data_IF_806444741768
#
_entry.id   IF_806444741768
#
_cell.length_a   1.000
_cell.length_b   1.000
_cell.length_c   1.000
_cell.angle_alpha   90.00
_cell.angle_beta   90.00
_cell.angle_gamma   90.00
#
_symmetry.space_group_name_H-M   'P 1'
#
loop_
_entity.id
_entity.type
_entity.pdbx_description
1 polymer ?
#
# COMPACT_ATOMS: atom_id res chain seq x y z
N UNK A 1 -78.17 10.25 0.06
CA UNK A 1 -77.03 9.42 0.11
C UNK A 1 -76.04 9.90 -0.38
N UNK A 2 -75.22 10.72 -0.11
CA UNK A 2 -74.10 11.16 -0.60
C UNK A 2 -73.04 10.45 -0.32
N UNK A 3 -72.02 9.73 -1.36
CA UNK A 3 -70.81 9.16 -1.28
C UNK A 3 -69.77 10.39 -1.58
N UNK A 4 -68.81 10.15 -0.56
CA UNK A 4 -68.24 10.77 -0.61
C UNK A 4 -66.54 10.19 -0.80
N UNK A 5 -65.96 10.53 -1.73
CA UNK A 5 -64.86 9.64 -2.62
C UNK A 5 -63.92 10.40 -2.45
N UNK A 6 -63.05 9.99 -1.19
CA UNK A 6 -61.71 9.93 -0.75
C UNK A 6 -60.62 9.99 -1.59
N UNK A 7 -60.00 10.70 -2.60
CA UNK A 7 -58.62 10.54 -3.37
C UNK A 7 -57.58 10.26 -2.38
N UNK A 8 -57.00 9.35 -1.88
CA UNK A 8 -55.79 9.10 -1.51
C UNK A 8 -54.12 9.76 -2.55
N UNK A 9 -53.83 10.65 -2.62
CA UNK A 9 -52.41 10.87 -3.45
C UNK A 9 -51.59 10.39 -2.39
N UNK A 10 -50.73 9.43 -3.24
CA UNK A 10 -49.53 8.48 -2.51
C UNK A 10 -48.67 9.44 -3.52
N UNK A 11 -48.08 10.37 -2.62
CA UNK A 11 -46.93 11.20 -3.10
C UNK A 11 -45.67 10.43 -3.18
N UNK A 12 -45.01 10.10 -4.33
CA UNK A 12 -44.23 9.06 -4.36
C UNK A 12 -43.12 9.92 -3.88
N UNK A 13 -42.48 9.86 -3.06
CA UNK A 13 -41.18 10.72 -3.05
C UNK A 13 -40.04 10.14 -3.89
N UNK A 14 -39.85 10.23 -4.94
CA UNK A 14 -38.47 9.78 -5.94
C UNK A 14 -37.80 10.61 -4.96
N UNK A 15 -37.02 9.58 -4.34
CA UNK A 15 -35.57 10.00 -3.91
C UNK A 15 -34.64 10.24 -5.08
N UNK A 16 -34.22 11.54 -5.68
CA UNK A 16 -33.18 12.07 -6.21
C UNK A 16 -31.95 10.78 -5.98
N UNK A 17 -31.28 9.75 -6.38
CA UNK A 17 -30.73 9.28 -5.95
C UNK A 17 -29.07 9.80 -6.51
N UNK A 18 -28.50 11.03 -5.89
CA UNK A 18 -27.88 11.64 -6.40
C UNK A 18 -26.60 10.97 -6.68
N UNK A 19 -25.96 10.34 -8.12
CA UNK A 19 -24.90 9.61 -8.05
C UNK A 19 -23.21 9.98 -7.74
N UNK A 20 -23.04 9.31 -6.63
CA UNK A 20 -21.62 10.11 -6.54
C UNK A 20 -20.95 9.41 -7.21
N UNK A 21 -19.64 11.64 -7.38
CA UNK A 21 -18.92 11.28 -8.33
C UNK A 21 -17.38 10.07 -8.06
N UNK A 22 -17.44 9.49 -8.74
CA UNK A 22 -16.37 8.24 -8.79
C UNK A 22 -15.42 8.19 -7.72
N UNK A 23 -14.36 7.78 -6.70
CA UNK A 23 -13.21 7.80 -6.50
C UNK A 23 -12.08 6.68 -6.48
N UNK A 24 -11.21 7.02 -7.57
CA UNK A 24 -10.55 6.48 -8.61
C UNK A 24 -8.92 6.47 -7.36
N UNK A 25 -8.54 5.23 -7.71
CA UNK A 25 -7.41 4.79 -6.59
C UNK A 25 -6.35 4.66 -7.49
N UNK A 26 -4.93 4.84 -7.35
CA UNK A 26 -4.05 4.46 -8.51
C UNK A 26 -3.26 2.93 -7.99
N UNK A 27 -3.11 2.53 -7.25
CA UNK A 27 -2.51 1.57 -6.60
C UNK A 27 -3.29 0.55 -5.71
N UNK A 28 -3.27 -0.36 -6.14
CA UNK A 28 -3.64 -1.44 -5.15
C UNK A 28 -3.42 -1.60 -3.79
N UNK A 29 -2.44 -1.36 -3.12
CA UNK A 29 -2.40 -0.98 -1.78
C UNK A 29 -3.31 -0.29 -1.07
N UNK A 30 -3.43 0.73 -2.01
CA UNK A 30 -4.45 2.10 -1.03
C UNK A 30 -5.98 2.06 -1.56
N UNK A 31 -5.91 1.21 -2.55
CA UNK A 31 -7.58 0.68 -3.19
C UNK A 31 -7.85 0.02 -1.94
N UNK A 32 -6.82 -1.49 -1.37
CA UNK A 32 -7.64 -2.03 -0.48
C UNK A 32 -7.92 -0.98 1.40
N UNK A 33 -7.19 -0.17 0.96
CA UNK A 33 -7.57 0.96 1.99
C UNK A 33 -9.10 1.65 1.79
N UNK A 34 -9.21 2.17 0.70
CA UNK A 34 -10.02 2.64 0.67
C UNK A 34 -11.08 2.13 0.34
N UNK A 35 -11.33 0.65 0.19
CA UNK A 35 -12.66 -0.03 0.33
C UNK A 35 -13.22 -0.30 2.01
N UNK A 36 -12.13 -0.56 2.72
CA UNK A 36 -12.12 -0.44 3.97
C UNK A 36 -13.20 0.62 4.61
N UNK A 37 -12.66 2.07 4.17
CA UNK A 37 -12.93 3.46 4.20
C UNK A 37 -14.15 3.60 3.89
N UNK A 38 -14.93 3.52 2.44
CA UNK A 38 -15.84 3.58 1.77
C UNK A 38 -16.79 1.89 1.98
N UNK A 39 -16.62 1.35 2.38
CA UNK A 39 -17.66 0.38 2.70
C UNK A 39 -19.22 0.33 3.17
N UNK A 40 -20.10 0.13 2.41
CA UNK A 40 -21.30 0.46 2.47
C UNK A 40 -22.16 1.54 1.91
N UNK A 41 -20.76 2.65 1.42
CA UNK A 41 -21.45 3.78 0.77
C UNK A 41 -21.05 3.90 -0.71
N UNK A 42 -19.68 3.38 -1.33
CA UNK A 42 -19.63 3.24 -2.43
C UNK A 42 -18.38 2.46 -2.98
N UNK A 43 -17.70 1.90 -4.00
CA UNK A 43 -17.15 1.25 -4.21
C UNK A 43 -16.32 1.79 -5.02
N UNK A 44 -14.59 1.88 -4.84
CA UNK A 44 -13.79 2.76 -5.15
C UNK A 44 -13.43 2.04 -6.37
N UNK A 45 -12.84 2.81 -7.79
CA UNK A 45 -11.98 2.32 -8.91
C UNK A 45 -10.80 2.26 -8.68
N UNK A 46 -10.19 0.93 -9.10
CA UNK A 46 -8.20 1.09 -9.23
C UNK A 46 -8.30 1.36 -10.49
N UNK A 47 -7.18 2.14 -10.54
CA UNK A 47 -6.60 2.43 -12.22
C UNK A 47 -5.85 1.26 -12.13
N UNK A 48 -4.75 1.13 -11.57
CA UNK A 48 -3.96 0.15 -12.54
C UNK A 48 -3.84 -1.06 -11.81
N UNK A 49 -4.73 -1.66 -12.54
CA UNK A 49 -4.82 -3.51 -12.42
C UNK A 49 -3.76 -3.85 -12.57
N UNK A 50 -3.25 -4.56 -11.84
CA UNK A 50 -1.95 -5.77 -12.57
C UNK A 50 -0.57 -4.85 -13.11
N UNK A 51 -0.69 -3.98 -12.61
CA UNK A 51 0.60 -2.94 -12.12
C UNK A 51 1.47 -2.43 -11.93
N UNK A 52 2.70 -2.43 -11.56
CA UNK A 52 3.68 -1.66 -10.41
C UNK A 52 3.72 -0.60 -10.42
N UNK A 53 3.41 0.44 -9.29
CA UNK A 53 3.42 1.96 -9.86
C UNK A 53 4.81 2.59 -10.48
N UNK A 54 5.79 1.92 -10.75
CA UNK A 54 7.01 2.07 -11.46
C UNK A 54 6.66 1.88 -12.57
N UNK A 55 5.93 1.21 -13.26
CA UNK A 55 5.67 0.68 -15.11
C UNK A 55 4.57 1.44 -15.44
N UNK A 56 3.97 2.41 -14.92
CA UNK A 56 2.61 3.14 -15.60
C UNK A 56 2.56 2.77 -17.03
N UNK A 57 1.75 2.00 -17.63
CA UNK A 57 1.42 2.73 -19.20
C UNK A 57 -0.10 2.90 -19.05
N UNK A 58 -0.34 4.12 -19.51
CA UNK A 58 -1.80 4.98 -19.44
C UNK A 58 -2.58 4.35 -20.91
N UNK A 59 -3.75 3.67 -20.62
CA UNK A 59 -4.75 3.36 -21.96
C UNK A 59 -5.53 4.72 -21.74
N UNK A 60 -6.29 4.89 -22.82
CA UNK A 60 -7.42 5.62 -22.94
C UNK A 60 -8.46 5.52 -22.31
N UNK A 61 -8.63 3.78 -21.34
CA UNK A 61 -9.85 3.83 -20.37
C UNK A 61 -9.07 4.55 -19.49
N UNK A 62 -7.74 4.22 -18.74
CA UNK A 62 -6.85 4.96 -17.77
C UNK A 62 -7.81 6.70 -17.72
N UNK A 63 -7.61 6.96 -18.93
CA UNK A 63 -7.41 8.83 -19.04
C UNK A 63 -8.77 8.85 -18.77
N UNK A 64 -10.28 8.06 -19.48
CA UNK A 64 -12.04 8.46 -19.01
C UNK A 64 -11.79 8.34 -17.64
N UNK A 65 -11.40 7.19 -16.71
CA UNK A 65 -11.61 7.07 -15.36
C UNK A 65 -10.90 8.49 -14.64
N UNK A 66 -9.59 8.94 -14.74
CA UNK A 66 -9.48 9.92 -14.41
C UNK A 66 -10.25 11.24 -14.59
N UNK A 67 -10.67 11.53 -15.71
CA UNK A 67 -11.85 12.85 -16.35
C UNK A 67 -12.89 12.77 -15.89
N UNK A 68 -13.49 11.28 -15.29
CA UNK A 68 -14.75 11.24 -15.42
C UNK A 68 -14.42 11.31 -13.35
N UNK A 69 -13.28 11.13 -12.65
CA UNK A 69 -13.36 11.16 -11.32
C UNK A 69 -13.94 12.04 -10.89
N UNK A 70 -14.81 11.71 -9.44
CA UNK A 70 -14.95 13.48 -8.59
C UNK A 70 -13.94 13.52 -7.65
N UNK A 71 -13.11 12.27 -7.16
CA UNK A 71 -11.60 12.17 -6.78
C UNK A 71 -10.92 11.47 -6.97
N UNK A 72 -9.55 11.50 -7.13
CA UNK A 72 -8.48 10.67 -7.84
C UNK A 72 -7.51 10.90 -6.42
N UNK A 73 -7.05 9.79 -6.11
CA UNK A 73 -6.23 9.58 -4.90
C UNK A 73 -5.38 8.94 -5.82
N UNK A 74 -3.58 8.84 -5.56
CA UNK A 74 -2.73 8.73 -6.16
C UNK A 74 -1.85 8.69 -4.97
N UNK A 75 -0.18 7.71 -5.00
CA UNK A 75 0.60 7.91 -4.38
C UNK A 75 1.47 9.39 -4.43
N UNK A 76 1.83 9.46 -5.22
CA UNK A 76 2.32 10.68 -6.09
C UNK A 76 3.58 10.07 -7.04
N UNK A 77 4.43 11.38 -7.47
CA UNK A 77 4.83 11.10 -8.49
C UNK A 77 6.32 10.61 -7.91
N UNK A 78 6.79 10.09 -6.67
CA UNK A 78 8.15 9.84 -6.68
C UNK A 78 8.08 8.21 -6.81
N UNK A 79 6.34 7.82 -6.76
CA UNK A 79 6.16 6.26 -7.11
C UNK A 79 5.62 6.16 -8.74
N UNK A 80 4.75 7.04 -9.10
CA UNK A 80 3.74 6.69 -10.55
C UNK A 80 4.19 7.76 -10.98
N UNK A 81 5.95 8.12 -11.34
CA UNK A 81 5.65 9.08 -12.53
C UNK A 81 5.05 9.59 -13.93
N UNK A 82 4.86 8.40 -14.56
CA UNK A 82 4.11 8.90 -15.58
C UNK A 82 3.09 9.39 -15.37
N UNK A 83 2.05 9.36 -14.14
CA UNK A 83 1.40 9.62 -13.88
C UNK A 83 1.21 11.32 -13.63
N UNK A 84 2.40 11.45 -12.84
CA UNK A 84 2.34 13.56 -12.88
C UNK A 84 1.85 14.16 -14.10
N UNK A 85 2.08 13.63 -15.60
CA UNK A 85 1.61 14.41 -16.49
C UNK A 85 -0.37 14.66 -16.55
N UNK A 86 -0.79 13.62 -16.01
CA UNK A 86 -2.31 13.54 -16.45
C UNK A 86 -2.67 14.05 -14.80
N UNK A 87 -2.25 13.91 -13.38
CA UNK A 87 -2.85 14.17 -12.32
C UNK A 87 -2.11 15.40 -11.73
N UNK A 88 -0.71 15.81 -12.37
CA UNK A 88 -0.24 16.70 -11.92
C UNK A 88 -0.85 17.98 -12.13
N UNK A 89 -1.62 18.84 -11.75
CA UNK A 89 -2.16 20.37 -11.68
C UNK A 89 -3.81 20.11 -11.97
N UNK A 90 -4.53 18.37 -11.86
CA UNK A 90 -5.81 18.13 -11.81
C UNK A 90 -6.09 18.48 -10.54
N UNK A 91 -7.21 19.47 -10.09
CA UNK A 91 -7.72 20.12 -8.79
C UNK A 91 -8.56 18.71 -7.89
N UNK A 92 -8.67 17.70 -8.56
CA UNK A 92 -8.97 16.38 -8.08
C UNK A 92 -8.54 15.62 -7.87
N UNK A 93 -6.97 15.77 -7.85
CA UNK A 93 -5.93 14.51 -7.48
C UNK A 93 -5.90 15.25 -6.62
N UNK A 94 -5.12 14.10 -5.69
CA UNK A 94 -4.76 14.62 -4.78
C UNK A 94 -3.15 13.13 -4.16
N UNK A 95 -2.06 13.50 -3.84
CA UNK A 95 -1.30 13.38 -3.82
C UNK A 95 -1.14 12.55 -2.66
N UNK A 96 -1.01 11.41 -2.03
CA UNK A 96 -0.41 10.67 -1.14
C UNK A 96 0.71 11.67 0.26
N UNK A 97 1.95 11.42 -0.57
CA UNK A 97 2.58 11.63 -0.61
C UNK A 97 3.73 13.17 -0.18
N UNK A 98 2.36 13.82 -1.19
CA UNK A 98 2.48 15.45 -0.91
C UNK A 98 1.55 15.96 0.02
N UNK A 99 0.76 15.49 0.72
CA UNK A 99 -0.37 16.24 1.53
C UNK A 99 0.47 16.07 3.03
N UNK A 100 1.54 15.78 3.35
CA UNK A 100 2.08 15.87 4.97
C UNK A 100 1.37 14.75 5.48
N UNK A 101 0.76 13.83 5.34
CA UNK A 101 -0.20 12.64 6.44
C UNK A 101 0.75 11.69 7.09
N UNK A 102 1.86 11.68 5.91
CA UNK A 102 2.63 10.18 5.96
C UNK A 102 4.47 10.69 6.71
N UNK A 103 4.77 9.43 7.60
CA UNK A 103 5.77 10.13 8.18
C UNK A 103 6.72 8.96 6.57
N UNK A 104 7.24 9.36 6.36
CA UNK A 104 8.11 9.34 5.72
C UNK A 104 9.55 9.19 5.85
N UNK A 105 10.30 7.86 5.05
CA UNK A 105 11.12 7.67 5.34
C UNK A 105 12.37 7.94 3.65
N UNK A 106 13.60 8.18 4.21
CA UNK A 106 14.72 8.65 2.76
C UNK A 106 14.36 6.86 2.06
N UNK A 107 14.82 7.11 0.96
CA UNK A 107 15.47 5.78 0.60
C UNK A 107 17.18 5.57 1.19
N UNK A 108 17.37 4.07 0.73
CA UNK A 108 18.79 3.78 1.18
C UNK A 108 19.14 2.87 -0.09
N UNK A 109 20.45 3.40 0.10
CA UNK A 109 21.34 2.30 -0.98
C UNK A 109 21.07 1.14 -0.69
N UNK A 110 21.85 0.47 -1.69
CA UNK A 110 21.91 -0.85 -1.78
C UNK A 110 22.73 -1.70 0.33
N UNK A 111 23.35 -1.08 0.58
CA UNK A 111 24.44 -1.11 2.22
C UNK A 111 23.78 -0.19 3.25
N UNK A 112 22.19 0.63 2.43
CA UNK A 112 21.69 1.31 4.16
C UNK A 112 21.93 2.25 4.07
N UNK A 113 22.77 2.77 3.44
CA UNK A 113 22.77 4.50 3.54
C UNK A 113 21.97 5.51 3.02
N UNK A 114 21.19 5.94 4.25
CA UNK A 114 20.11 6.92 4.07
C UNK A 114 20.79 7.94 2.53
N UNK A 115 19.65 8.13 2.06
CA UNK A 115 20.08 9.14 0.52
C UNK A 115 19.40 10.32 0.94
N UNK A 116 19.80 11.32 1.05
CA UNK A 116 19.03 12.65 1.28
C UNK A 116 18.58 13.58 0.06
N UNK A 117 16.70 13.90 0.19
CA UNK A 117 16.14 14.47 -0.85
C UNK A 117 15.05 13.20 -1.28
N UNK A 118 15.41 12.13 -1.01
CA UNK A 118 14.16 11.17 -1.48
C UNK A 118 13.03 10.22 -0.22
N UNK A 119 12.50 9.94 -1.31
CA UNK A 119 11.30 9.33 -0.92
C UNK A 119 11.00 7.56 -0.34
N UNK A 120 11.48 6.99 0.38
CA UNK A 120 10.87 5.22 0.40
C UNK A 120 9.00 5.43 0.11
N UNK A 121 8.98 4.91 -1.08
CA UNK A 121 7.77 5.25 -1.43
C UNK A 121 6.57 4.07 -0.85
N UNK A 122 7.18 3.17 -0.43
CA UNK A 122 5.91 1.79 0.16
C UNK A 122 5.79 1.96 1.62
N UNK A 123 5.44 3.34 1.45
CA UNK A 123 4.72 3.40 2.95
C UNK A 123 3.02 2.94 3.53
N UNK A 124 2.92 2.35 2.74
CA UNK A 124 1.32 1.45 3.57
C UNK A 124 1.90 0.41 3.81
N UNK A 125 2.84 0.03 3.95
CA UNK A 125 3.92 -1.23 4.51
C UNK A 125 3.81 -1.13 6.37
N UNK A 126 3.97 0.28 6.57
CA UNK A 126 3.68 0.76 8.14
C UNK A 126 2.44 0.51 8.54
N UNK A 127 1.86 0.39 9.41
CA UNK A 127 0.40 -0.17 10.11
C UNK A 127 -0.24 1.87 10.38
N UNK A 128 1.11 2.87 11.09
CA UNK A 128 0.55 3.91 11.41
C UNK A 128 0.13 4.66 10.22
N UNK A 129 1.35 4.75 8.93
CA UNK A 129 0.85 5.24 7.57
C UNK A 129 -0.38 4.91 6.92
N UNK A 130 -0.62 3.52 6.92
CA UNK A 130 -1.91 2.88 6.86
C UNK A 130 -3.06 3.76 7.21
N UNK A 131 -3.17 3.64 8.62
CA UNK A 131 -3.78 4.05 9.24
C UNK A 131 -4.41 5.79 9.16
N UNK A 132 -3.41 6.89 8.81
CA UNK A 132 -3.09 7.76 8.67
C UNK A 132 -4.02 8.06 7.15
N UNK A 133 -3.52 7.08 5.98
CA UNK A 133 -4.23 7.20 4.97
C UNK A 133 -5.87 6.37 4.82
N UNK A 134 -6.35 5.73 5.86
CA UNK A 134 -7.51 5.64 6.38
C UNK A 134 -8.30 6.81 6.48
N UNK A 135 -8.30 7.65 7.95
CA UNK A 135 -8.08 8.66 8.28
C UNK A 135 -8.15 9.70 6.95
N UNK A 136 -7.57 9.99 6.13
CA UNK A 136 -7.40 11.35 5.28
C UNK A 136 -8.30 10.56 4.17
N UNK A 137 -8.56 9.45 3.81
CA UNK A 137 -9.77 9.15 2.98
C UNK A 137 -11.17 9.66 3.18
N UNK A 138 -11.25 8.95 4.36
CA UNK A 138 -12.50 9.45 5.49
C UNK A 138 -12.68 11.11 5.45
N UNK A 139 -11.97 11.72 5.51
CA UNK A 139 -11.89 12.94 6.09
C UNK A 139 -12.56 13.77 4.40
N UNK A 140 -11.42 13.69 3.36
CA UNK A 140 -11.82 14.17 2.01
C UNK A 140 -13.15 13.36 1.56
N UNK A 141 -13.34 12.35 1.72
CA UNK A 141 -15.03 11.69 1.11
C UNK A 141 -15.96 12.54 2.24
N UNK A 142 -15.95 12.64 3.28
CA UNK A 142 -16.94 13.35 4.28
C UNK A 142 -17.18 15.07 4.14
N UNK A 143 -15.96 15.61 3.51
CA UNK A 143 -15.72 17.13 3.27
C UNK A 143 -17.04 16.93 1.81
N UNK A 144 -16.61 15.75 0.42
CA UNK A 144 -17.46 15.91 -0.56
C UNK A 144 -18.68 15.50 -0.39
N UNK A 145 -19.09 14.43 0.81
CA UNK A 145 -20.35 13.93 1.07
C UNK A 145 -21.11 13.56 2.87
N UNK A 146 -21.28 14.95 3.19
CA UNK A 146 -21.53 15.19 4.96
C UNK A 146 -22.60 14.27 5.18
N UNK A 147 -23.31 14.16 4.32
CA UNK A 147 -24.18 12.97 4.88
C UNK A 147 -24.05 11.57 5.32
N UNK A 148 -22.80 11.22 4.04
CA UNK A 148 -22.03 10.03 4.60
C UNK A 148 -20.99 9.81 6.22
N UNK A 149 -20.70 11.06 6.45
CA UNK A 149 -19.52 11.72 7.00
C UNK A 149 -19.41 10.74 8.39
N UNK A 150 -20.16 9.99 9.04
CA UNK A 150 -20.71 9.06 10.25
C UNK A 150 -19.82 7.73 9.84
N UNK A 151 -20.39 7.06 8.62
CA UNK A 151 -19.65 5.85 8.09
C UNK A 151 -18.06 5.91 7.65
N UNK A 152 -18.12 6.98 7.16
CA UNK A 152 -16.89 6.72 6.84
C UNK A 152 -15.50 7.37 7.89
N UNK A 153 -15.81 7.91 9.07
CA UNK A 153 -15.09 7.94 10.36
C UNK A 153 -15.38 6.61 11.41
N UNK A 154 -16.73 6.04 11.40
CA UNK A 154 -16.96 4.95 12.00
C UNK A 154 -16.03 3.70 11.58
N UNK A 155 -16.05 3.71 9.96
CA UNK A 155 -14.90 2.55 8.93
C UNK A 155 -13.63 2.80 9.50
N UNK A 156 -12.98 4.42 9.14
CA UNK A 156 -11.67 4.76 9.41
C UNK A 156 -11.35 4.04 11.25
N UNK A 157 -12.31 4.13 12.00
CA UNK A 157 -11.96 3.80 13.36
C UNK A 157 -11.87 2.47 13.62
N UNK A 158 -12.85 1.78 12.93
CA UNK A 158 -12.31 -0.21 12.66
C UNK A 158 -11.30 -0.61 12.20
N UNK A 159 -11.36 0.12 10.81
CA UNK A 159 -9.50 0.00 10.32
C UNK A 159 -8.50 -0.25 10.86
N UNK A 160 -8.59 1.42 11.97
CA UNK A 160 -7.52 2.07 12.77
C UNK A 160 -6.79 0.49 13.78
N UNK A 161 -8.24 0.22 14.68
CA UNK A 161 -8.47 -0.57 14.96
C UNK A 161 -8.00 -2.23 15.00
N UNK A 162 -8.37 -2.60 14.04
CA UNK A 162 -7.80 -3.56 13.15
C UNK A 162 -6.54 -3.76 12.77
N UNK A 163 -5.87 -2.73 12.47
CA UNK A 163 -4.31 -2.62 11.84
C UNK A 163 -3.48 -2.79 12.92
N UNK A 164 -4.00 -1.73 14.07
CA UNK A 164 -2.93 -2.09 15.06
C UNK A 164 -2.83 -2.88 16.19
N UNK A 165 -4.25 -3.80 15.88
CA UNK A 165 -4.18 -4.88 16.37
C UNK A 165 -3.10 -6.01 16.13
N UNK A 166 -3.34 -5.99 14.64
CA UNK A 166 -2.57 -6.70 14.18
C UNK A 166 -0.93 -6.99 14.00
N UNK A 167 -0.65 -5.49 14.15
CA UNK A 167 0.19 -5.10 13.96
C UNK A 167 1.36 -5.56 15.25
N UNK A 168 0.23 -5.45 16.74
CA UNK A 168 0.69 -5.73 17.80
C UNK A 168 0.61 -7.00 18.19
N UNK A 169 0.33 -7.92 17.35
CA UNK A 169 0.36 -9.04 17.65
C UNK A 169 1.47 -9.97 17.09
N UNK A 170 2.01 -9.06 15.66
CA UNK A 170 3.19 -9.51 15.09
C UNK A 170 4.27 -8.80 15.57
N UNK A 171 4.61 -7.72 16.40
CA UNK A 171 5.51 -7.34 17.24
C UNK A 171 6.43 -8.45 17.56
N UNK A 172 7.59 -8.45 17.47
CA UNK A 172 8.40 -9.59 17.95
C UNK A 172 9.26 -8.10 19.49
N UNK A 173 10.06 -8.98 19.82
CA UNK A 173 10.98 -8.46 21.22
C UNK A 173 12.27 -8.94 21.10
N UNK A 174 13.19 -8.44 21.47
CA UNK A 174 14.75 -8.53 21.92
C UNK A 174 15.36 -8.08 20.71
N UNK A 175 16.82 -8.59 20.21
CA UNK A 175 17.35 -8.02 19.49
C UNK A 175 16.97 -7.94 17.75
N UNK A 176 16.89 -6.89 17.18
CA UNK A 176 16.81 -6.66 15.76
C UNK A 176 17.52 -8.22 14.92
N UNK A 177 16.48 -8.25 14.24
CA UNK A 177 16.54 -9.28 13.33
C UNK A 177 16.81 -9.25 11.75
N UNK A 178 18.06 -9.54 11.65
CA UNK A 178 18.54 -9.10 10.18
C UNK A 178 18.30 -9.74 9.36
N UNK A 179 17.68 -9.13 8.34
CA UNK A 179 17.01 -9.50 6.67
C UNK A 179 18.53 -9.00 5.15
N UNK A 180 18.38 -9.40 4.00
CA UNK A 180 18.68 -8.99 2.99
C UNK A 180 17.66 -9.01 2.16
N UNK A 181 17.23 -8.09 1.12
CA UNK A 181 16.39 -7.45 0.32
C UNK A 181 17.03 -7.76 -0.89
N UNK A 182 15.71 -8.19 -2.04
CA UNK A 182 16.67 -7.91 -3.65
C UNK A 182 16.10 -6.53 -3.76
N UNK A 183 15.40 -5.88 -3.47
CA UNK A 183 15.56 -4.61 -3.79
C UNK A 183 15.06 -3.85 -1.93
N UNK A 184 15.05 -2.49 -1.80
CA UNK A 184 14.71 -2.13 -0.16
C UNK A 184 13.22 -1.54 -0.58
N UNK A 185 12.09 -2.55 -0.39
CA UNK A 185 10.71 -2.10 -0.06
C UNK A 185 10.39 -2.58 0.90
N UNK A 186 11.41 -2.63 1.64
CA UNK A 186 10.62 -3.55 3.33
C UNK A 186 10.93 -2.86 4.48
N UNK A 187 11.64 -1.21 4.20
CA UNK A 187 12.14 -0.79 5.13
C UNK A 187 11.05 0.15 6.36
N UNK A 188 9.68 0.17 5.61
CA UNK A 188 8.70 0.24 6.58
C UNK A 188 8.19 -0.86 7.31
N UNK A 189 8.59 -2.40 7.63
CA UNK A 189 8.16 -3.30 8.17
C UNK A 189 9.12 -3.52 9.39
N UNK A 190 10.49 -2.20 9.62
CA UNK A 190 11.88 -2.88 10.44
C UNK A 190 11.04 -2.67 11.84
N UNK A 191 10.50 -1.16 11.53
CA UNK A 191 9.89 -1.35 13.47
C UNK A 191 8.55 -2.20 14.13
N UNK A 192 8.03 -2.19 13.15
CA UNK A 192 7.03 -3.03 13.48
C UNK A 192 7.06 -4.63 13.88
N UNK A 193 8.19 -4.99 13.52
CA UNK A 193 8.47 -6.66 12.67
C UNK A 193 9.68 -6.63 13.86
N UNK A 194 10.33 -5.84 14.49
CA UNK A 194 11.76 -5.52 14.82
C UNK A 194 13.17 -6.32 13.75
N UNK A 195 13.16 -5.59 12.61
CA UNK A 195 13.91 -6.21 11.50
C UNK A 195 14.91 -5.22 11.48
N UNK A 196 16.21 -5.66 11.03
CA UNK A 196 17.14 -4.37 10.74
C UNK A 196 17.75 -4.97 9.44
N UNK A 197 17.60 -3.96 8.38
CA UNK A 197 18.03 -4.20 7.27
C UNK A 197 19.85 -4.13 7.48
N UNK A 198 20.07 -5.89 6.26
CA UNK A 198 21.58 -5.81 6.07
C UNK A 198 22.18 -5.68 4.78
N UNK A 199 21.03 -5.28 3.94
CA UNK A 199 21.63 -4.86 2.70
C UNK A 199 20.79 -5.39 1.58
N UNK A 200 20.51 -4.82 0.58
CA UNK A 200 19.89 -5.35 -0.75
C UNK A 200 21.02 -5.70 -1.85
N UNK A 201 20.53 -6.20 -2.83
CA UNK A 201 21.26 -7.68 -4.02
C UNK A 201 21.09 -6.48 -5.14
N UNK A 202 20.17 -4.86 -5.23
CA UNK A 202 19.93 -3.65 -6.21
C UNK A 202 19.07 -2.76 -5.59
N UNK A 203 19.24 -1.79 -6.41
CA UNK A 203 18.81 -0.10 -5.84
C UNK A 203 17.38 -0.39 -6.57
N UNK A 204 17.20 -0.80 -7.84
CA UNK A 204 16.19 -0.89 -8.84
C UNK A 204 15.83 -2.44 -9.19
N UNK A 205 14.83 -3.16 -8.74
CA UNK A 205 14.35 -4.22 -9.21
C UNK A 205 14.03 -4.61 -10.52
N UNK A 206 13.86 -3.84 -11.45
CA UNK A 206 14.46 -4.12 -12.70
C UNK A 206 15.62 -4.53 -12.99
N UNK A 207 16.64 -4.49 -12.19
CA UNK A 207 18.30 -4.43 -12.85
C UNK A 207 18.54 -5.58 -12.32
N UNK A 208 19.28 -6.45 -12.82
CA UNK A 208 20.02 -7.42 -12.18
C UNK A 208 21.41 -7.67 -11.04
N UNK A 209 21.53 -7.85 -10.08
CA UNK A 209 22.52 -7.80 -8.96
C UNK A 209 23.74 -8.34 -9.62
N UNK A 210 24.86 -7.34 -9.38
CA UNK A 210 25.89 -7.02 -10.01
C UNK A 210 26.67 -8.31 -8.95
N UNK A 211 28.40 -9.14 -9.54
CA UNK A 211 28.83 -10.10 -8.89
C UNK A 211 29.70 -9.63 -7.78
N UNK A 212 29.47 -7.99 -7.74
CA UNK A 212 30.51 -7.43 -6.73
C UNK A 212 29.38 -7.08 -5.75
N UNK A 213 28.01 -6.75 -5.52
CA UNK A 213 27.10 -6.52 -4.59
C UNK A 213 27.05 -7.87 -4.13
N UNK A 214 26.70 -9.03 -4.68
CA UNK A 214 26.67 -10.77 -3.73
C UNK A 214 27.84 -10.90 -2.98
N UNK A 215 29.00 -10.44 -3.76
CA UNK A 215 30.28 -10.97 -3.05
C UNK A 215 30.23 -9.76 -1.69
N UNK A 216 29.89 -8.55 -1.95
CA UNK A 216 29.71 -7.61 -0.65
C UNK A 216 28.70 -8.00 0.52
N UNK A 217 27.71 -8.70 -0.03
CA UNK A 217 26.52 -9.33 0.70
C UNK A 217 27.27 -10.32 1.63
N UNK A 218 27.98 -11.56 0.84
CA UNK A 218 28.63 -12.21 1.01
C UNK A 218 30.00 -11.88 2.31
N UNK A 219 30.49 -11.50 2.00
CA UNK A 219 31.37 -10.97 2.84
C UNK A 219 30.97 -10.08 4.12
N UNK A 220 30.36 -9.19 4.06
CA UNK A 220 29.23 -8.64 5.25
C UNK A 220 28.25 -9.36 6.34
N UNK A 221 28.35 -10.67 5.71
CA UNK A 221 27.25 -11.48 6.14
C UNK A 221 26.84 -11.60 8.14
N UNK A 222 25.86 -11.30 8.52
CA UNK A 222 25.59 -10.75 10.31
C UNK A 222 25.34 -12.22 10.58
N UNK A 223 24.57 -13.30 10.21
CA UNK A 223 24.60 -14.67 10.49
C UNK A 223 24.88 -15.50 9.40
N UNK A 224 25.25 -16.58 9.68
CA UNK A 224 25.57 -18.18 8.89
C UNK A 224 24.56 -18.50 7.86
N UNK A 225 22.99 -17.92 8.15
CA UNK A 225 22.18 -18.32 7.33
C UNK A 225 20.97 -17.10 7.32
N UNK A 226 21.04 -15.99 6.47
CA UNK A 226 20.08 -14.84 5.97
C UNK A 226 19.08 -15.14 5.65
N UNK A 227 17.96 -14.40 5.94
CA UNK A 227 16.98 -14.15 5.21
C UNK A 227 16.48 -13.51 4.05
N UNK A 228 16.52 -13.99 2.73
CA UNK A 228 16.19 -12.88 1.51
C UNK A 228 14.74 -12.72 1.56
N UNK A 229 14.91 -11.22 1.56
CA UNK A 229 12.81 -11.35 0.87
C UNK A 229 13.14 -10.79 -0.75
N UNK A 230 12.35 -11.04 -1.47
CA UNK A 230 12.46 -10.87 -3.04
C UNK A 230 10.70 -10.17 -3.36
N UNK A 231 10.64 -10.27 -4.38
CA UNK A 231 9.48 -10.04 -4.98
C UNK A 231 8.48 -11.48 -5.66
N UNK A 232 7.37 -10.99 -5.17
CA UNK A 232 6.53 -12.41 -5.50
C UNK A 232 6.86 -13.04 -6.65
N UNK A 233 7.16 -12.75 -7.45
CA UNK A 233 8.00 -13.83 -8.70
C UNK A 233 8.62 -14.33 -8.72
N UNK A 234 9.94 -14.14 -7.90
CA UNK A 234 11.16 -14.71 -7.66
C UNK A 234 11.56 -16.06 -7.04
N UNK A 235 12.20 -16.79 -7.32
CA UNK A 235 12.91 -18.10 -7.09
C UNK A 235 14.04 -17.99 -6.71
N UNK A 236 14.01 -19.29 -5.74
CA UNK A 236 15.47 -19.49 -5.13
C UNK A 236 16.66 -19.75 -5.94
N UNK A 237 15.94 -20.47 -7.15
CA UNK A 237 17.42 -20.53 -7.89
C UNK A 237 18.44 -19.43 -8.13
N UNK A 238 17.87 -18.21 -8.68
CA UNK A 238 18.17 -16.99 -9.08
C UNK A 238 19.44 -16.45 -8.31
N UNK A 239 19.13 -17.14 -7.07
CA UNK A 239 19.88 -16.53 -5.85
C UNK A 239 21.27 -17.26 -5.37
N UNK A 240 21.22 -18.35 -5.85
CA UNK A 240 21.98 -19.37 -5.46
C UNK A 240 24.02 -19.33 -5.15
N UNK A 241 23.90 -18.02 -5.53
CA UNK A 241 25.26 -17.33 -5.31
C UNK A 241 25.53 -16.78 -3.89
N UNK A 242 24.45 -16.36 -3.86
CA UNK A 242 24.30 -16.15 -1.98
C UNK A 242 25.11 -16.65 -0.98
N UNK A 243 24.55 -18.44 -0.94
CA UNK A 243 24.73 -19.43 -0.48
C UNK A 243 24.09 -19.69 0.46
N UNK A 244 24.01 -19.93 1.84
CA UNK A 244 23.16 -19.65 2.62
C UNK A 244 22.11 -19.30 2.81
N UNK A 245 21.04 -18.89 2.39
CA UNK A 245 20.07 -18.39 2.77
C UNK A 245 18.44 -18.81 3.07
N UNK A 246 17.73 -18.65 3.75
CA UNK A 246 16.17 -18.88 3.47
C UNK A 246 15.73 -17.94 3.00
N UNK A 247 14.93 -17.78 1.74
CA UNK A 247 14.14 -17.34 1.05
C UNK A 247 12.84 -17.25 1.22
N UNK A 248 12.37 -15.99 1.03
CA UNK A 248 10.99 -15.84 1.01
C UNK A 248 10.67 -14.79 -0.29
N UNK A 249 9.82 -14.90 -1.09
CA UNK A 249 8.58 -14.30 -2.29
C UNK A 249 7.61 -13.23 -1.39
N UNK A 250 7.89 -12.48 -0.64
CA UNK A 250 7.25 -11.18 -0.37
C UNK A 250 6.26 -10.39 -1.80
N UNK A 251 5.25 -10.13 -1.70
CA UNK A 251 4.40 -9.52 -2.77
C UNK A 251 3.98 -7.76 -1.97
N UNK A 252 4.73 -6.80 -1.85
CA UNK A 252 4.34 -5.57 -1.46
C UNK A 252 3.50 -4.48 -2.26
N UNK A 253 3.04 -5.21 -3.34
CA UNK A 253 1.68 -4.52 -3.91
C UNK A 253 0.65 -5.47 -3.55
N UNK A 254 0.59 -6.33 -2.82
CA UNK A 254 -0.69 -6.96 -2.04
C UNK A 254 -1.56 -7.38 -3.16
N UNK A 255 -1.02 -7.67 -4.35
CA UNK A 255 -1.77 -7.82 -5.66
C UNK A 255 -3.15 -8.79 -5.50
N UNK A 256 -2.73 -10.33 -4.79
CA UNK A 256 -3.62 -11.27 -4.63
C UNK A 256 -4.45 -10.98 -3.33
N UNK A 257 -4.75 -10.28 -2.71
CA UNK A 257 -5.68 -10.33 -1.78
C UNK A 257 -6.60 -8.90 -2.25
N UNK A 258 -7.83 -8.89 -1.17
CA UNK A 258 -8.85 -8.15 -1.26
C UNK A 258 -9.18 -8.05 -0.02
N UNK A 259 -8.64 -7.91 1.29
CA UNK A 259 -8.52 -6.63 2.14
C UNK A 259 -7.07 -6.43 2.68
N UNK A 260 -7.26 -5.37 3.12
CA UNK A 260 -5.84 -4.50 3.76
C UNK A 260 -5.36 -5.50 4.65
N UNK A 261 -6.01 -5.54 5.58
CA UNK A 261 -5.42 -5.93 7.14
C UNK A 261 -5.02 -7.60 6.64
N UNK A 262 -5.75 -8.01 6.00
CA UNK A 262 -5.47 -9.44 6.10
C UNK A 262 -3.96 -9.83 5.10
N UNK A 263 -3.78 -8.85 3.73
CA UNK A 263 -2.67 -8.71 3.38
C UNK A 263 -1.17 -8.26 3.84
N UNK A 264 -1.78 -7.13 4.53
CA UNK A 264 -0.36 -7.46 5.41
C UNK A 264 -0.45 -8.12 6.49
N UNK A 265 -0.94 -8.65 6.87
CA UNK A 265 -0.86 -10.10 8.64
C UNK A 265 0.08 -11.30 7.66
N UNK A 266 0.06 -11.27 6.43
CA UNK A 266 0.12 -12.31 5.73
C UNK A 266 1.58 -12.15 5.16
N UNK A 267 1.63 -11.16 4.40
CA UNK A 267 3.08 -10.70 4.97
C UNK A 267 4.17 -10.43 5.35
N UNK A 268 3.75 -9.77 6.76
CA UNK A 268 3.91 -9.80 7.81
C UNK A 268 4.66 -10.81 8.79
N UNK A 269 4.09 -12.27 8.43
CA UNK A 269 3.81 -13.58 8.93
C UNK A 269 5.07 -14.43 8.06
N UNK A 270 4.49 -14.11 6.74
CA UNK A 270 5.79 -14.50 6.12
C UNK A 270 7.38 -14.39 5.87
N UNK A 271 7.33 -12.95 6.19
CA UNK A 271 8.69 -12.09 6.22
C UNK A 271 9.41 -12.93 7.74
N UNK A 272 8.21 -13.25 9.11
CA UNK A 272 8.97 -13.67 9.75
C UNK A 272 8.84 -15.21 9.78
N UNK A 273 8.51 -16.14 8.97
CA UNK A 273 9.04 -17.08 8.41
C UNK A 273 9.97 -17.40 7.82
N UNK A 274 10.48 -16.63 6.88
CA UNK A 274 12.02 -16.37 6.40
C UNK A 274 12.70 -15.99 7.79
N UNK A 275 12.72 -15.00 8.33
CA UNK A 275 13.22 -14.57 9.60
C UNK A 275 13.84 -15.99 10.50
N UNK A 276 12.61 -16.80 11.18
CA UNK A 276 12.84 -17.64 11.75
C UNK A 276 13.60 -18.95 11.17
N UNK A 277 13.32 -19.49 9.86
CA UNK A 277 13.82 -20.37 9.20
C UNK A 277 15.76 -19.99 8.97
N UNK A 278 15.71 -18.78 9.02
CA UNK A 278 17.35 -18.08 8.73
C UNK A 278 18.05 -18.47 9.62
N UNK A 279 17.59 -19.09 10.85
CA UNK A 279 17.77 -19.51 12.57
C UNK A 279 18.40 -21.00 12.21
N UNK A 280 17.70 -21.48 12.00
CA UNK A 280 17.38 -23.38 11.90
C UNK A 280 19.12 -23.40 10.99
#
# INVERSE_FOLDING_TARGET
MKRVLAFLLCAVLSGMAWSQSPLVISIHPIYLIAQKITQGVETPELLLENQSGHDVQLTPAHRKAIQDAGLVIWLGKAHEAPLEKVLGGNPNAISILDSGIIQALPLRSTRGVAIKNTIDTHVWLDPNNAVRIGFFIAALRSQQYPEHKAMYWNNAKSFAREMISASQKLSSSGNPKSYWAFHDAYQYLERPLNLKFAGALTDDPHVAPTAAQIKYLNDIRPVTKMCLLAEGSATPAQYSKLGNIAFQAVDETLAKYQDFVVAWQSLAKETQACIYSARK
#
